data_IF_396770966455
#
_entry.id   IF_396770966455
#
_cell.length_a   1.000
_cell.length_b   1.000
_cell.length_c   1.000
_cell.angle_alpha   90.00
_cell.angle_beta   90.00
_cell.angle_gamma   90.00
#
_symmetry.space_group_name_H-M   'P 1'
#
loop_
_entity.id
_entity.type
_entity.pdbx_description
1 polymer ?
#
# COMPACT_ATOMS: atom_id res chain seq x y z
N UNK A 1 -8.75 14.06 3.16
CA UNK A 1 -7.50 13.05 3.53
C UNK A 1 -8.49 11.73 4.17
N UNK A 2 -9.75 11.86 4.57
CA UNK A 2 -10.87 10.73 5.42
C UNK A 2 -11.19 9.78 4.68
N UNK A 3 -11.19 9.77 3.19
CA UNK A 3 -12.03 8.53 2.35
C UNK A 3 -11.01 7.71 1.88
N UNK A 4 -9.28 7.62 1.77
CA UNK A 4 -9.14 6.92 1.77
C UNK A 4 -9.08 5.64 2.48
N UNK A 5 -9.47 5.86 4.11
CA UNK A 5 -10.14 4.79 4.80
C UNK A 5 -11.24 4.09 4.80
N UNK A 6 -12.16 4.69 4.02
CA UNK A 6 -13.67 4.48 4.11
C UNK A 6 -13.55 3.87 2.60
N UNK A 7 -12.47 4.22 1.74
CA UNK A 7 -12.90 3.50 0.46
C UNK A 7 -12.75 1.99 0.27
N UNK A 8 -13.08 1.06 1.20
CA UNK A 8 -12.38 0.18 1.46
C UNK A 8 -13.53 -0.94 2.14
N UNK A 9 -14.34 -2.01 1.35
CA UNK A 9 -15.41 -3.01 2.06
C UNK A 9 -15.06 -3.45 3.42
N UNK A 10 -15.56 -4.30 4.26
CA UNK A 10 -14.34 -5.57 5.14
C UNK A 10 -14.24 -6.44 4.45
N UNK A 11 -14.49 -6.62 3.87
CA UNK A 11 -14.05 -8.37 2.97
C UNK A 11 -12.76 -7.91 1.67
N UNK A 12 -11.50 -7.58 1.59
CA UNK A 12 -10.73 -7.04 0.63
C UNK A 12 -9.57 -7.33 1.04
N UNK A 13 -8.44 -7.07 -0.14
CA UNK A 13 -6.84 -7.99 -0.12
C UNK A 13 -6.13 -6.51 -0.11
N UNK A 14 -5.42 -5.90 0.19
CA UNK A 14 -4.69 -5.11 -0.18
C UNK A 14 -3.61 -4.95 -0.74
N UNK A 15 -2.88 -5.10 -1.42
CA UNK A 15 -1.58 -5.77 -1.95
C UNK A 15 -0.77 -4.61 -2.20
N UNK A 16 0.09 -3.78 -1.34
CA UNK A 16 1.16 -3.13 -2.00
C UNK A 16 2.17 -3.48 -2.28
N UNK A 17 2.60 -3.37 -4.08
CA UNK A 17 3.57 -3.24 -4.84
C UNK A 17 4.62 -2.21 -4.78
N UNK A 18 5.48 -2.08 -4.36
CA UNK A 18 6.51 -1.23 -4.51
C UNK A 18 7.19 -1.65 -5.51
N UNK A 19 6.95 -1.73 -7.32
CA UNK A 19 8.13 -1.53 -8.52
C UNK A 19 9.01 -0.79 -8.28
N UNK A 20 10.58 -0.96 -8.02
CA UNK A 20 11.64 -0.53 -8.75
C UNK A 20 11.55 -0.44 -10.19
N UNK A 21 10.59 1.11 -10.72
CA UNK A 21 10.49 0.99 -11.88
C UNK A 21 11.94 1.85 -12.49
N UNK A 22 12.51 1.02 -13.26
CA UNK A 22 13.87 1.48 -13.76
C UNK A 22 13.90 1.71 -15.13
N UNK A 23 14.05 3.16 -15.51
CA UNK A 23 13.84 3.61 -16.43
C UNK A 23 14.42 3.17 -17.54
N UNK A 24 13.24 2.51 -18.87
CA UNK A 24 13.82 1.80 -19.92
C UNK A 24 13.17 2.87 -21.21
N UNK A 25 14.08 2.98 -22.19
CA UNK A 25 13.62 3.58 -23.09
C UNK A 25 12.00 3.67 -24.02
N UNK A 26 11.45 2.74 -23.71
CA UNK A 26 9.69 2.57 -23.66
C UNK A 26 9.15 2.68 -22.64
N UNK A 27 8.70 3.58 -22.23
CA UNK A 27 8.57 3.38 -20.68
C UNK A 27 6.78 4.13 -20.69
N UNK A 28 6.29 4.68 -21.86
CA UNK A 28 5.11 4.88 -22.38
C UNK A 28 3.88 4.06 -22.25
N UNK A 29 4.58 2.84 -23.24
CA UNK A 29 3.51 1.87 -23.55
C UNK A 29 3.38 0.73 -22.59
N UNK A 30 4.47 1.07 -21.51
CA UNK A 30 4.41 -0.08 -20.75
C UNK A 30 3.42 0.15 -19.69
N UNK A 31 3.35 1.42 -19.01
CA UNK A 31 2.75 2.80 -17.73
C UNK A 31 1.32 2.08 -18.39
N UNK A 32 1.26 2.44 -19.41
CA UNK A 32 -0.62 2.61 -19.97
C UNK A 32 -0.54 0.96 -19.50
N UNK A 33 0.10 -0.01 -20.16
CA UNK A 33 -0.81 -1.21 -19.87
C UNK A 33 -0.69 -2.08 -18.58
N UNK A 34 -0.16 -1.52 -17.81
CA UNK A 34 0.21 -1.75 -16.66
C UNK A 34 -0.65 -1.04 -15.70
N UNK A 35 -1.29 0.44 -15.67
CA UNK A 35 -1.99 1.23 -14.98
C UNK A 35 -3.41 0.54 -15.41
N UNK A 36 -4.06 0.24 -16.83
CA UNK A 36 -5.02 -0.94 -17.04
C UNK A 36 -5.48 -2.10 -15.67
N UNK A 37 -4.23 -2.69 -15.57
CA UNK A 37 -4.23 -4.18 -15.20
C UNK A 37 -4.83 -3.42 -12.76
N UNK A 38 -3.82 -2.56 -13.09
CA UNK A 38 -4.25 -2.11 -11.46
C UNK A 38 -5.10 -1.30 -10.94
N UNK A 39 -5.69 -1.24 -9.43
CA UNK A 39 -6.01 -0.43 -9.06
C UNK A 39 -6.15 0.62 -8.61
N UNK A 40 -4.91 0.90 -8.35
CA UNK A 40 -4.29 2.64 -8.01
C UNK A 40 -2.80 2.11 -8.62
N UNK A 41 -2.08 3.33 -8.89
CA UNK A 41 -0.77 3.56 -8.84
C UNK A 41 0.09 4.89 -8.46
N UNK A 42 0.35 5.17 -7.52
CA UNK A 42 1.06 6.39 -7.10
C UNK A 42 2.94 6.46 -6.93
N UNK A 43 3.15 7.46 -8.20
CA UNK A 43 4.78 7.27 -8.56
C UNK A 43 5.14 5.18 -8.83
N UNK A 44 6.14 4.99 -8.05
CA UNK A 44 6.84 3.84 -8.07
C UNK A 44 5.75 2.72 -7.34
N UNK A 45 5.00 3.14 -6.46
CA UNK A 45 3.95 1.80 -5.81
C UNK A 45 2.97 1.49 -7.02
N UNK A 46 2.60 0.65 -6.61
CA UNK A 46 1.26 -0.31 -7.47
C UNK A 46 0.27 -0.52 -6.29
N UNK A 47 -1.23 -0.71 -6.01
CA UNK A 47 -2.00 -1.27 -5.70
C UNK A 47 -2.66 -1.80 -6.27
N UNK A 48 -3.09 -3.05 -5.46
CA UNK A 48 -3.99 -4.62 -6.10
C UNK A 48 -4.93 -4.61 -4.98
N UNK A 49 -5.78 -4.31 -5.00
CA UNK A 49 -7.34 -4.72 -4.74
C UNK A 49 -7.91 -5.93 -5.20
N UNK A 50 -8.38 -7.05 -4.44
CA UNK A 50 -9.09 -7.54 -4.29
C UNK A 50 -10.08 -8.49 -3.28
N UNK A 51 -11.17 -9.08 -3.93
CA UNK A 51 -12.07 -9.64 -2.96
C UNK A 51 -11.99 -11.04 -2.52
N UNK A 52 -10.89 -12.00 -3.13
CA UNK A 52 -10.65 -13.13 -2.68
C UNK A 52 -8.75 -13.35 -2.99
N UNK A 53 -8.14 -14.25 -2.36
CA UNK A 53 -6.88 -14.58 -2.39
C UNK A 53 -6.67 -14.82 -3.92
N UNK A 54 -7.20 -15.51 -4.36
CA UNK A 54 -7.56 -16.19 -6.16
C UNK A 54 -7.30 -15.02 -7.23
N UNK A 55 -8.25 -14.44 -7.06
CA UNK A 55 -8.56 -12.91 -7.68
C UNK A 55 -7.32 -12.04 -7.57
N UNK A 56 -6.51 -12.13 -6.34
CA UNK A 56 -5.59 -11.36 -6.23
C UNK A 56 -4.08 -11.79 -7.01
N UNK A 57 -4.11 -12.94 -6.59
CA UNK A 57 -3.13 -14.21 -7.68
C UNK A 57 -3.07 -13.90 -8.64
N UNK A 58 -4.34 -13.97 -9.79
CA UNK A 58 -4.20 -13.68 -10.73
C UNK A 58 -3.83 -12.04 -11.26
N UNK A 59 -4.00 -11.47 -10.45
CA UNK A 59 -3.92 -9.89 -10.62
C UNK A 59 -2.39 -9.92 -10.56
N UNK A 60 -1.80 -10.17 -9.76
CA UNK A 60 0.04 -10.51 -9.40
C UNK A 60 0.63 -11.31 -10.56
N UNK A 61 0.04 -12.47 -10.82
CA UNK A 61 0.46 -12.82 -12.21
C UNK A 61 0.42 -12.00 -13.70
N UNK A 62 -0.69 -11.42 -13.62
CA UNK A 62 -0.46 -10.71 -14.96
C UNK A 62 0.04 -9.32 -14.52
N UNK A 63 0.19 -8.81 -14.19
CA UNK A 63 1.32 -7.63 -13.26
C UNK A 63 2.19 -8.46 -13.76
N UNK A 64 2.92 -9.21 -13.18
CA UNK A 64 4.23 -9.87 -13.01
C UNK A 64 4.35 -10.33 -14.69
N UNK A 65 3.78 -10.55 -15.65
CA UNK A 65 3.79 -10.93 -16.96
C UNK A 65 4.20 -9.64 -17.49
N UNK A 66 3.06 -8.85 -17.78
CA UNK A 66 3.29 -7.56 -18.18
C UNK A 66 4.43 -6.68 -17.35
N UNK A 67 4.94 -6.82 -16.58
CA UNK A 67 6.38 -6.62 -15.82
C UNK A 67 7.64 -6.34 -16.49
N UNK A 68 7.29 -8.33 -16.64
CA UNK A 68 9.05 -8.76 -17.46
C UNK A 68 9.04 -8.53 -19.00
N UNK A 69 7.79 -8.47 -19.41
CA UNK A 69 8.08 -7.74 -21.02
C UNK A 69 8.14 -6.93 -21.42
N UNK A 70 8.13 -5.81 -20.18
CA UNK A 70 9.10 -4.53 -20.24
C UNK A 70 10.41 -4.55 -19.72
N UNK A 71 10.90 -5.37 -19.07
CA UNK A 71 11.89 -5.61 -18.37
C UNK A 71 11.81 -4.83 -16.72
N UNK A 72 10.73 -5.08 -16.27
CA UNK A 72 10.65 -4.54 -15.17
C UNK A 72 10.24 -5.99 -14.10
N UNK A 73 11.04 -6.46 -12.99
CA UNK A 73 10.38 -7.24 -11.89
C UNK A 73 9.90 -7.03 -10.65
N UNK A 74 9.32 -7.96 -10.03
CA UNK A 74 8.77 -7.93 -8.90
C UNK A 74 9.51 -7.92 -7.93
N UNK A 75 9.99 -7.36 -7.09
CA UNK A 75 10.63 -7.28 -5.64
C UNK A 75 10.01 -7.84 -4.63
N UNK A 76 9.43 -9.09 -4.69
CA UNK A 76 9.10 -10.36 -3.47
C UNK A 76 9.07 -9.30 -1.64
N UNK A 77 10.62 -9.45 -1.51
CA UNK A 77 10.89 -8.69 -0.33
C UNK A 77 10.44 -7.43 0.05
N UNK A 78 9.97 -6.46 -0.82
CA UNK A 78 9.52 -5.19 -0.76
C UNK A 78 7.65 -5.43 -0.52
N UNK A 79 7.44 -6.25 -1.09
CA UNK A 79 6.12 -6.54 -1.74
C UNK A 79 5.30 -7.00 -0.25
N UNK A 80 4.17 -5.96 0.29
CA UNK A 80 3.65 -6.29 1.36
C UNK A 80 2.06 -7.10 1.08
N UNK A 81 1.55 -7.83 1.62
CA UNK A 81 0.27 -8.16 1.77
C UNK A 81 -0.41 -7.94 2.84
N UNK A 82 -1.47 -7.28 3.07
CA UNK A 82 -2.75 -7.68 3.78
C UNK A 82 -3.82 -7.93 3.57
N UNK A 83 -4.55 -8.81 4.31
CA UNK A 83 -5.82 -9.34 4.18
C UNK A 83 -6.31 -8.86 5.17
N UNK A 84 -7.66 -8.06 4.91
CA UNK A 84 -8.69 -7.14 5.62
C UNK A 84 -9.79 -8.51 5.56
N UNK A 85 -10.23 -8.82 6.89
CA UNK A 85 -11.70 -9.83 7.42
C UNK A 85 -11.40 -10.88 7.79
N UNK A 86 -10.19 -11.65 8.57
CA UNK A 86 -9.65 -12.26 9.14
C UNK A 86 -9.38 -14.03 8.83
N UNK A 87 -9.55 -13.55 7.47
CA UNK A 87 -8.87 -14.70 6.09
C UNK A 87 -7.08 -14.53 6.67
N UNK A 88 -7.20 -15.72 7.43
CA UNK A 88 -5.16 -16.31 7.75
C UNK A 88 -4.77 -17.33 6.86
N UNK A 89 -5.15 -17.88 6.49
CA UNK A 89 -4.90 -19.14 5.51
C UNK A 89 -4.47 -19.29 4.00
N UNK A 90 -4.22 -18.12 3.54
CA UNK A 90 -3.92 -17.91 2.45
C UNK A 90 -2.71 -17.81 1.80
N UNK A 91 -2.02 -18.99 1.70
CA UNK A 91 -0.42 -18.26 1.00
C UNK A 91 -0.42 -17.94 -0.60
N UNK A 92 0.36 -16.87 -0.99
CA UNK A 92 0.26 -16.01 -2.41
C UNK A 92 1.69 -16.41 -2.65
N UNK A 93 1.90 -16.97 -3.95
CA UNK A 93 3.61 -17.00 -3.95
C UNK A 93 3.26 -16.56 -5.57
N UNK A 94 5.03 -16.34 -5.59
CA UNK A 94 5.59 -15.82 -6.57
C UNK A 94 7.14 -16.79 -6.93
N UNK A 95 7.11 -17.62 -8.13
CA UNK A 95 7.88 -18.16 -8.49
C UNK A 95 8.37 -19.37 -7.64
N UNK A 96 7.69 -20.15 -6.38
CA UNK A 96 7.47 -20.60 -5.32
C UNK A 96 7.93 -19.85 -3.91
N UNK A 97 8.10 -18.88 -4.24
CA UNK A 97 8.32 -17.98 -2.98
C UNK A 97 7.23 -17.33 -2.16
N UNK A 98 7.03 -17.26 -1.01
CA UNK A 98 6.14 -17.35 -0.37
C UNK A 98 6.24 -15.33 -0.20
N UNK A 99 4.94 -14.69 -0.56
CA UNK A 99 5.08 -13.19 -0.19
C UNK A 99 4.69 -13.28 1.23
N UNK A 100 5.02 -12.13 1.65
CA UNK A 100 4.84 -12.07 3.38
C UNK A 100 3.41 -11.05 3.18
N UNK A 101 2.44 -12.00 4.18
CA UNK A 101 1.19 -11.78 4.64
C UNK A 101 1.67 -10.51 6.40
N UNK A 102 1.39 -8.79 5.83
CA UNK A 102 2.10 -8.53 7.06
C UNK A 102 0.35 -7.96 7.54
N UNK A 103 0.54 -8.34 8.90
CA UNK A 103 -1.01 -7.51 9.87
C UNK A 103 -1.08 -6.28 9.50
N UNK A 104 0.09 -5.72 9.60
CA UNK A 104 -0.15 -4.08 9.47
C UNK A 104 1.23 -3.14 8.81
N UNK A 105 0.77 -2.53 7.78
CA UNK A 105 1.89 -1.89 6.69
C UNK A 105 1.14 -0.26 7.07
N UNK A 106 2.36 0.59 6.19
CA UNK A 106 2.47 1.97 6.23
C UNK A 106 2.06 2.30 4.53
N UNK A 107 0.98 2.42 4.08
CA UNK A 107 0.86 3.01 2.53
C UNK A 107 0.49 4.07 2.37
N UNK A 108 1.48 5.26 1.46
CA UNK A 108 0.97 6.65 1.17
C UNK A 108 1.58 7.20 2.45
N UNK A 109 1.56 6.85 3.74
CA UNK A 109 1.26 7.59 5.30
C UNK A 109 0.94 7.19 5.91
N UNK A 110 -0.51 6.58 5.60
CA UNK A 110 -1.19 5.52 5.65
C UNK A 110 -1.61 4.46 6.61
N UNK A 111 -1.61 3.98 8.11
CA UNK A 111 -1.59 2.84 8.50
C UNK A 111 -2.88 1.91 7.96
N UNK A 112 -2.63 1.16 7.19
CA UNK A 112 -3.53 -0.28 6.98
C UNK A 112 -3.32 -1.40 8.33
N UNK A 113 -4.20 -1.81 8.38
CA UNK A 113 -4.07 -2.93 9.44
C UNK A 113 -5.74 -4.07 9.01
N UNK A 114 -4.92 -5.18 9.10
CA UNK A 114 -5.93 -6.57 8.65
C UNK A 114 -6.68 -6.39 9.67
N UNK A 115 -6.99 -5.61 10.20
CA UNK A 115 -8.95 -5.73 10.94
C UNK A 115 -9.71 -4.62 10.09
N UNK A 116 -9.29 -4.28 9.11
CA UNK A 116 -9.88 -3.63 8.21
C UNK A 116 -10.64 -1.89 8.94
N UNK A 117 -9.78 -1.95 9.90
CA UNK A 117 -10.50 -0.57 11.23
C UNK A 117 -9.29 0.37 10.85
N UNK A 118 -10.15 1.52 10.64
CA UNK A 118 -9.60 2.86 10.73
C UNK A 118 -8.92 3.54 12.27
N UNK A 119 -9.63 2.90 13.43
CA UNK A 119 -9.72 3.22 14.94
C UNK A 119 -7.75 3.15 14.95
N UNK A 120 -6.72 2.52 14.58
CA UNK A 120 -5.18 2.56 15.00
C UNK A 120 -5.08 3.99 14.39
N UNK A 121 -5.05 4.05 12.99
CA UNK A 121 -4.76 4.62 12.22
C UNK A 121 -5.29 6.59 12.80
N UNK A 122 -6.38 6.35 13.20
CA UNK A 122 -6.97 7.80 13.50
C UNK A 122 -6.61 7.77 15.15
N UNK A 123 -5.99 6.92 15.95
CA UNK A 123 -5.53 7.25 17.23
C UNK A 123 -4.22 7.82 16.87
N UNK A 124 -3.39 7.46 15.63
CA UNK A 124 -1.88 7.50 15.34
C UNK A 124 -1.71 8.60 15.12
N UNK A 125 -2.74 9.64 14.52
CA UNK A 125 -2.66 10.59 13.57
C UNK A 125 -3.33 11.95 14.75
N UNK A 126 -3.79 11.27 15.64
CA UNK A 126 -4.82 11.88 16.50
C UNK A 126 -3.20 12.77 17.75
N UNK A 127 -2.64 11.84 17.95
CA UNK A 127 -0.97 11.54 18.60
C UNK A 127 -0.02 12.62 18.24
N UNK A 128 -0.04 12.15 16.72
CA UNK A 128 1.00 13.15 16.19
C UNK A 128 0.69 14.95 15.63
N UNK A 129 -0.88 15.07 15.81
CA UNK A 129 -1.25 16.25 15.84
C UNK A 129 -1.42 16.77 17.53
N UNK A 130 -1.85 16.40 18.78
CA UNK A 130 -1.58 16.64 19.97
C UNK A 130 -0.07 17.05 19.84
N UNK A 131 1.20 15.95 19.36
CA UNK A 131 2.49 16.12 20.07
C UNK A 131 3.01 17.64 19.13
N UNK A 132 2.53 17.69 17.93
CA UNK A 132 3.08 18.85 17.24
C UNK A 132 2.43 20.18 17.48
N UNK A 133 1.26 20.13 18.56
CA UNK A 133 0.46 21.24 18.86
C UNK A 133 1.14 21.96 20.10
N UNK A 134 1.31 20.58 20.98
CA UNK A 134 2.42 21.33 22.52
C UNK A 134 3.77 21.80 21.73
N UNK A 135 4.64 21.16 20.79
CA UNK A 135 5.53 22.13 20.32
C UNK A 135 5.45 22.70 19.77
N UNK A 136 4.76 23.37 19.51
CA UNK A 136 4.26 24.83 18.58
C UNK A 136 3.83 25.54 19.69
N UNK A 137 2.90 25.89 21.09
CA UNK A 137 2.48 25.72 22.07
C UNK A 137 3.71 26.49 22.55
N UNK A 138 4.65 25.64 23.14
CA UNK A 138 5.92 26.15 23.48
C UNK A 138 6.77 27.53 22.71
N UNK A 139 6.83 27.41 21.47
CA UNK A 139 7.36 28.65 20.60
C UNK A 139 6.20 29.84 20.72
N UNK A 140 4.81 29.63 20.52
CA UNK A 140 4.11 30.46 20.92
C UNK A 140 4.18 31.18 22.10
N UNK A 141 4.42 30.52 23.26
CA UNK A 141 4.63 31.19 24.51
C UNK A 141 5.95 31.60 25.03
N UNK A 142 7.09 31.08 23.95
CA UNK A 142 8.22 31.54 23.83
C UNK A 142 8.59 32.85 23.30
N UNK A 143 8.29 33.82 22.98
CA UNK A 143 8.27 35.10 22.09
C UNK A 143 7.90 35.89 22.93
N UNK A 144 7.28 35.89 23.92
CA UNK A 144 6.31 36.94 24.76
C UNK A 144 7.30 37.59 25.63
N UNK A 145 8.81 38.13 25.24
CA UNK A 145 9.71 38.83 26.09
C UNK A 145 10.06 40.28 24.94
N UNK A 146 8.94 40.82 25.07
CA UNK A 146 9.20 42.29 24.14
C UNK A 146 9.03 43.54 25.68
#
# INVERSE_FOLDING_TARGET
>A
MAELINLFPRDYFIFSYASNIKPCGKLASCINRIVRETNFTYADDTTLIAKTAAELQDQIDRIKRTSEEYGLCLDVRKTNVTMSGGVTDQQLQDDGEDIEVVKTFNFLRSLIVSDGGSSQEIKRRLAKARSAAFALTDIMEGQRNF
#
